data_IF_002372790066
#
_entry.id   IF_002372790066
#
_cell.length_a   1.000
_cell.length_b   1.000
_cell.length_c   1.000
_cell.angle_alpha   90.00
_cell.angle_beta   90.00
_cell.angle_gamma   90.00
#
_symmetry.space_group_name_H-M   'P 1'
#
loop_
_entity.id
_entity.type
_entity.pdbx_description
1 polymer ?
#
# COMPACT_ATOMS: atom_id res chain seq x y z
N UNK A 1 1.33 -13.48 -10.38
CA UNK A 1 1.87 -12.68 -9.31
C UNK A 1 0.42 -13.22 -8.42
N UNK A 2 0.68 -13.50 -7.23
CA UNK A 2 -0.80 -13.64 -6.26
C UNK A 2 -0.70 -12.32 -5.28
N UNK A 3 -1.70 -11.82 -5.52
CA UNK A 3 -2.18 -10.37 -4.12
C UNK A 3 -2.87 -10.75 -3.54
N UNK A 4 -2.46 -10.36 -2.02
CA UNK A 4 -3.49 -10.64 -1.13
C UNK A 4 -3.69 -9.72 -0.01
N UNK A 5 -5.20 -8.91 0.30
CA UNK A 5 -5.69 -7.89 1.28
C UNK A 5 -5.66 -8.40 2.22
N UNK A 6 -4.88 -8.42 3.29
CA UNK A 6 -4.91 -8.84 4.78
C UNK A 6 -6.30 -7.91 5.50
N UNK A 7 -7.12 -9.57 6.06
CA UNK A 7 -8.55 -8.80 6.39
C UNK A 7 -8.66 -8.00 6.97
N UNK A 8 -7.64 -7.73 8.30
CA UNK A 8 -7.49 -6.55 9.38
C UNK A 8 -7.80 -5.32 8.22
N UNK A 9 -6.82 -4.87 7.37
CA UNK A 9 -6.79 -3.73 6.44
C UNK A 9 -8.04 -3.17 6.42
N UNK A 10 -9.50 -3.85 5.97
CA UNK A 10 -10.66 -3.62 5.46
C UNK A 10 -11.42 -3.25 7.00
N UNK A 11 -10.67 -3.73 7.75
CA UNK A 11 -11.51 -3.80 9.20
C UNK A 11 -10.73 -2.49 9.85
N UNK A 12 -10.15 -1.75 9.86
CA UNK A 12 -8.96 -0.75 10.35
C UNK A 12 -10.18 0.71 9.25
N UNK A 13 -10.11 0.01 7.98
CA UNK A 13 -10.43 1.59 7.12
C UNK A 13 -11.69 0.73 6.39
N UNK A 14 -12.58 1.45 7.00
CA UNK A 14 -14.47 0.62 6.56
C UNK A 14 -14.46 1.65 4.82
N UNK A 15 -13.52 2.58 4.50
CA UNK A 15 -13.72 3.72 3.67
C UNK A 15 -13.46 2.84 2.91
N UNK A 16 -12.18 2.08 2.37
CA UNK A 16 -11.66 0.66 1.27
C UNK A 16 -12.38 -0.05 1.03
N UNK A 17 -12.35 -0.55 -0.25
CA UNK A 17 -12.93 -1.98 -0.12
C UNK A 17 -11.73 -3.05 -0.93
N UNK A 18 -12.02 -3.71 -0.63
CA UNK A 18 -10.77 -5.04 -1.21
C UNK A 18 -10.03 -4.65 -2.64
N UNK A 19 -11.61 -4.15 -3.45
CA UNK A 19 -11.30 -3.69 -4.82
C UNK A 19 -10.51 -2.61 -5.03
N UNK A 20 -10.73 -1.66 -4.64
CA UNK A 20 -10.57 -0.04 -4.88
C UNK A 20 -8.68 -0.80 -4.03
N UNK A 21 -8.37 -1.39 -3.05
CA UNK A 21 -6.43 -1.80 -2.56
C UNK A 21 -6.27 -2.45 -3.84
N UNK A 22 -6.78 -3.45 -4.17
CA UNK A 22 -6.24 -3.77 -5.51
C UNK A 22 -6.07 -3.20 -6.82
N UNK A 23 -6.83 -2.34 -7.18
CA UNK A 23 -6.89 -1.13 -8.39
C UNK A 23 -5.50 -0.20 -7.68
N UNK A 24 -5.29 0.21 -6.63
CA UNK A 24 -4.36 1.17 -6.33
C UNK A 24 -2.98 0.62 -6.72
N UNK A 25 -3.39 -1.13 -6.46
CA UNK A 25 -1.74 -1.63 -5.94
C UNK A 25 -1.61 -2.18 -7.66
N UNK A 26 -2.56 -1.86 -8.64
CA UNK A 26 -2.41 -2.71 -9.70
C UNK A 26 -1.80 -0.91 -10.95
N UNK A 27 -2.43 0.40 -9.94
CA UNK A 27 -2.07 1.54 -10.60
C UNK A 27 -1.38 2.49 -9.48
N UNK A 28 0.41 2.01 -9.45
CA UNK A 28 0.88 2.19 -8.37
C UNK A 28 1.86 3.44 -8.73
N UNK A 29 1.76 4.33 -8.63
CA UNK A 29 2.56 6.02 -8.89
C UNK A 29 4.02 5.53 -8.18
N UNK A 30 4.19 5.15 -7.29
CA UNK A 30 5.29 4.84 -6.22
C UNK A 30 5.47 3.75 -5.63
N UNK A 31 7.00 3.64 -5.67
CA UNK A 31 6.93 1.81 -4.84
C UNK A 31 8.66 1.77 -4.55
N UNK A 32 8.96 1.67 -2.94
CA UNK A 32 10.22 1.62 -1.94
C UNK A 32 10.43 0.49 -1.51
N UNK A 33 11.51 0.13 -1.31
CA UNK A 33 11.64 -0.64 -0.16
C UNK A 33 11.76 0.11 0.95
N UNK A 34 11.50 -0.32 2.35
CA UNK A 34 11.97 -0.22 3.73
C UNK A 34 13.35 -1.29 3.80
N UNK A 35 14.23 -1.02 3.62
CA UNK A 35 15.58 -1.49 4.19
C UNK A 35 15.66 -1.97 5.41
N UNK A 36 14.81 -0.92 6.06
CA UNK A 36 15.43 -0.85 7.72
C UNK A 36 14.73 -2.31 8.24
N UNK A 37 13.40 -2.63 7.68
CA UNK A 37 12.27 -3.24 8.24
C UNK A 37 13.19 -5.29 7.90
N UNK A 38 12.77 -5.89 8.82
CA UNK A 38 13.06 -7.43 8.85
C UNK A 38 12.09 -8.17 9.65
N UNK A 39 11.04 -8.82 8.11
CA UNK A 39 11.60 -8.94 6.91
C UNK A 39 11.46 -7.75 6.06
N UNK A 40 12.00 -7.41 4.80
CA UNK A 40 11.53 -6.61 3.75
C UNK A 40 10.38 -5.95 3.78
N UNK A 41 9.77 -4.69 4.35
CA UNK A 41 8.33 -4.59 3.86
C UNK A 41 8.55 -3.02 2.54
N UNK A 42 7.42 -3.21 1.70
CA UNK A 42 7.18 -2.21 0.58
C UNK A 42 6.75 -1.50 1.22
N UNK A 43 6.73 0.04 0.73
CA UNK A 43 5.56 1.28 0.69
C UNK A 43 5.30 1.64 -0.91
N UNK A 44 4.06 1.89 -0.65
CA UNK A 44 3.78 2.03 -2.17
C UNK A 44 2.21 3.29 -1.82
N UNK A 45 2.41 3.81 -2.87
CA UNK A 45 1.21 4.65 -3.45
C UNK A 45 0.73 4.42 -5.08
N UNK A 46 -1.19 4.48 -4.89
CA UNK A 46 -1.48 3.86 -5.81
C UNK A 46 -2.68 5.04 -5.97
N UNK A 47 -3.57 4.47 -6.95
CA UNK A 47 -4.82 5.62 -7.08
C UNK A 47 -6.10 4.10 -7.37
N UNK A 48 -7.26 4.70 -7.09
CA UNK A 48 -8.02 3.73 -7.04
C UNK A 48 -9.38 4.46 -7.90
N UNK A 49 -10.15 3.85 -8.58
CA UNK A 49 -10.92 3.88 -9.49
C UNK A 49 -11.55 5.39 -9.79
N UNK A 50 -11.84 5.81 -8.50
CA UNK A 50 -12.44 7.02 -7.62
C UNK A 50 -11.42 8.48 -8.05
N UNK A 51 -10.43 7.88 -8.19
CA UNK A 51 -8.66 8.88 -7.99
C UNK A 51 -8.23 9.24 -6.89
N UNK A 52 -8.51 8.58 -5.56
CA UNK A 52 -8.16 8.68 -4.80
C UNK A 52 -6.95 8.20 -4.35
N UNK A 53 -5.96 9.04 -3.84
CA UNK A 53 -4.61 7.55 -3.21
C UNK A 53 -4.59 7.21 -1.86
N UNK A 54 -4.03 5.86 -2.23
CA UNK A 54 -4.29 5.33 -1.39
C UNK A 54 -2.34 4.21 -0.93
N UNK A 55 -2.53 5.13 0.56
CA UNK A 55 -0.80 4.44 0.38
C UNK A 55 -1.36 2.66 1.29
N UNK A 56 -0.26 2.09 0.53
CA UNK A 56 0.15 0.50 1.00
C UNK A 56 1.19 0.17 1.48
N UNK A 57 1.37 -0.89 2.74
CA UNK A 57 2.28 -1.45 2.87
C UNK A 57 2.42 -2.77 2.84
N UNK A 58 3.33 -3.70 2.06
CA UNK A 58 3.23 -5.16 1.77
C UNK A 58 4.46 -5.65 1.93
N UNK A 59 4.27 -7.02 2.13
CA UNK A 59 5.81 -8.09 2.16
C UNK A 59 5.60 -9.33 1.19
N UNK A 60 6.23 -9.58 0.97
CA UNK A 60 6.29 -10.60 -0.36
C UNK A 60 7.09 -11.55 0.28
N UNK A 61 5.63 -12.61 0.04
CA UNK A 61 5.79 -14.15 0.70
C UNK A 61 6.94 -15.21 0.40
N UNK A 62 7.42 -16.14 0.81
CA UNK A 62 8.53 -17.10 0.48
C UNK A 62 8.17 -17.71 -1.41
N UNK A 63 6.89 -17.61 -0.99
CA UNK A 63 6.05 -18.14 -2.39
C UNK A 63 6.08 -17.16 -3.46
N UNK A 64 5.93 -16.02 -3.24
CA UNK A 64 6.37 -14.68 -4.30
C UNK A 64 4.98 -14.24 -3.90
N UNK A 65 3.84 -14.57 -3.24
CA UNK A 65 2.58 -13.67 -3.03
C UNK A 65 3.00 -12.43 -2.20
N UNK A 66 2.20 -11.64 -2.49
CA UNK A 66 2.52 -9.90 -1.83
C UNK A 66 1.09 -10.07 -0.99
N UNK A 67 1.55 -9.72 0.21
CA UNK A 67 0.35 -9.71 1.34
C UNK A 67 0.51 -8.07 1.82
N UNK A 68 -0.64 -7.12 1.02
CA UNK A 68 -1.14 -5.87 1.76
C UNK A 68 -1.66 -6.08 3.36
N UNK A 69 -0.95 -5.19 4.23
CA UNK A 69 -1.47 -5.88 5.53
C UNK A 69 -1.42 -4.42 5.97
N UNK A 70 -1.73 -3.09 5.02
CA UNK A 70 -1.82 -2.04 5.60
C UNK A 70 -1.96 -0.83 4.13
N UNK A 71 -3.34 -0.63 4.65
CA UNK A 71 -3.53 0.44 3.76
C UNK A 71 -4.74 1.70 3.88
N UNK A 72 -4.36 2.65 3.61
CA UNK A 72 -5.34 3.87 3.92
C UNK A 72 -4.83 5.07 2.71
N UNK A 73 -6.35 5.77 2.63
CA UNK A 73 -6.63 6.83 2.17
C UNK A 73 -7.57 8.06 3.37
N UNK A 74 -6.67 9.58 2.91
CA UNK A 74 -5.67 10.11 2.31
C UNK A 74 -3.91 9.25 2.66
N UNK A 75 -3.16 9.37 1.88
CA UNK A 75 -1.76 8.52 2.28
C UNK A 75 -1.48 9.34 3.72
N UNK A 76 -0.40 9.19 4.91
CA UNK A 76 -0.13 9.65 5.80
C UNK A 76 0.99 10.84 5.13
N UNK A 77 1.37 12.29 5.78
CA UNK A 77 2.32 13.15 5.65
C UNK A 77 3.27 11.94 5.74
N UNK A 78 3.85 11.38 6.46
CA UNK A 78 5.32 10.48 6.82
C UNK A 78 5.23 9.58 5.35
N UNK A 79 4.21 9.12 5.10
CA UNK A 79 4.59 8.33 3.91
C UNK A 79 4.57 9.13 2.32
N UNK A 80 3.71 10.38 2.47
CA UNK A 80 4.17 11.79 1.27
C UNK A 80 5.55 11.86 1.13
N UNK A 81 6.21 11.87 2.39
CA UNK A 81 7.50 12.95 2.26
C UNK A 81 8.06 11.91 2.24
N UNK A 82 8.35 10.38 2.77
CA UNK A 82 9.22 9.42 2.49
C UNK A 82 9.26 8.61 0.56
N UNK A 83 8.21 9.20 0.31
CA UNK A 83 8.41 8.84 -1.30
C UNK A 83 8.22 9.89 -2.02
N UNK A 84 8.68 10.98 -1.56
CA UNK A 84 9.11 12.35 -1.96
C UNK A 84 7.75 13.02 -2.90
N UNK A 85 6.38 12.91 -2.61
CA UNK A 85 5.55 13.37 -2.95
C UNK A 85 5.40 14.92 -2.80
N UNK A 86 5.80 15.20 -1.23
CA UNK A 86 6.06 16.59 -0.87
C UNK A 86 7.40 16.97 -0.14
N UNK A 87 7.88 18.13 -0.13
CA UNK A 87 9.16 18.42 0.39
C UNK A 87 8.73 18.29 2.74
N UNK A 88 9.95 18.60 3.12
CA UNK A 88 9.76 18.23 4.47
C UNK A 88 9.53 19.74 4.51
#
# INVERSE_FOLDING_TARGET
MDIIVHPRVLQRHPDLSEADVLSAWENMISFLPRLESSPMRYIAIGSDPRGRLIEMVAQKASDGTWVIFHAMTPPSKKTLIELKFVRR
#
